data_IF_829646010814
#
_entry.id   IF_829646010814
#
_cell.length_a   1.000
_cell.length_b   1.000
_cell.length_c   1.000
_cell.angle_alpha   90.00
_cell.angle_beta   90.00
_cell.angle_gamma   90.00
#
_symmetry.space_group_name_H-M   'P 1'
#
loop_
_entity.id
_entity.type
_entity.pdbx_description
1 polymer ?
#
# COMPACT_ATOMS: atom_id res chain seq x y z
N UNK A 1 37.45 66.68 12.09
CA UNK A 1 37.87 65.30 11.16
C UNK A 1 38.89 64.31 11.64
N UNK A 2 38.13 62.90 12.17
CA UNK A 2 38.59 61.92 11.92
C UNK A 2 37.42 60.97 12.58
N UNK A 3 37.18 60.18 11.34
CA UNK A 3 35.76 59.00 11.54
C UNK A 3 36.49 57.50 11.84
N UNK A 4 36.18 57.30 12.92
CA UNK A 4 36.02 55.66 13.39
C UNK A 4 35.07 55.11 12.74
N UNK A 5 35.10 54.39 11.79
CA UNK A 5 34.39 53.37 11.07
C UNK A 5 34.92 52.11 12.19
N UNK A 6 34.15 51.78 12.60
CA UNK A 6 33.93 50.44 13.22
C UNK A 6 33.88 49.24 12.03
N UNK A 7 35.07 48.84 11.73
CA UNK A 7 34.96 47.41 10.99
C UNK A 7 34.09 46.27 11.84
N UNK A 8 33.08 46.46 11.74
CA UNK A 8 32.48 44.80 11.57
C UNK A 8 32.55 43.46 10.96
N UNK A 9 34.07 42.88 11.50
CA UNK A 9 34.53 41.60 11.31
C UNK A 9 33.85 41.19 10.64
N UNK A 10 33.39 40.62 9.33
CA UNK A 10 32.89 39.43 8.72
C UNK A 10 32.40 38.13 9.77
N UNK A 11 31.37 37.68 10.01
CA UNK A 11 31.50 36.58 11.01
C UNK A 11 31.78 35.33 10.23
N UNK A 12 32.92 34.61 10.79
CA UNK A 12 33.50 33.36 10.04
C UNK A 12 32.76 32.70 9.31
N UNK A 13 31.40 32.30 10.06
CA UNK A 13 29.76 31.82 9.31
C UNK A 13 29.65 32.28 8.10
N UNK A 14 29.84 33.17 7.55
CA UNK A 14 29.58 34.70 6.12
C UNK A 14 30.59 33.62 4.71
N UNK A 15 31.69 33.19 5.55
CA UNK A 15 32.87 32.88 4.85
C UNK A 15 32.95 31.46 4.25
N UNK A 16 32.40 30.12 5.61
CA UNK A 16 31.90 28.88 5.32
C UNK A 16 30.59 28.75 4.55
N UNK A 17 29.86 29.92 4.87
CA UNK A 17 28.26 29.94 3.93
C UNK A 17 28.69 30.68 2.29
N UNK A 18 29.80 31.17 2.30
CA UNK A 18 30.39 31.96 0.77
C UNK A 18 30.94 30.66 0.56
N UNK A 19 31.67 29.77 0.91
CA UNK A 19 32.35 28.46 0.83
C UNK A 19 31.67 27.16 0.22
N UNK A 20 29.96 26.91 0.92
CA UNK A 20 28.62 26.43 0.27
C UNK A 20 28.74 26.77 -1.38
N UNK A 21 29.82 26.06 -1.55
CA UNK A 21 29.69 25.82 -3.17
C UNK A 21 28.42 25.41 -4.06
N UNK A 22 28.25 26.34 -4.18
CA UNK A 22 26.89 26.27 -5.66
C UNK A 22 27.75 24.86 -6.48
N UNK A 23 27.39 23.82 -6.92
CA UNK A 23 27.40 22.81 -7.89
C UNK A 23 27.66 23.28 -9.27
N UNK A 24 28.35 22.90 -10.20
CA UNK A 24 28.49 23.34 -11.69
C UNK A 24 27.21 22.41 -11.68
N UNK A 25 26.74 23.01 -13.25
CA UNK A 25 25.47 22.08 -13.83
C UNK A 25 26.07 20.85 -13.92
N UNK A 26 27.39 20.60 -14.29
CA UNK A 26 28.28 19.33 -14.58
C UNK A 26 28.38 18.42 -13.59
N UNK A 27 28.82 18.90 -12.22
CA UNK A 27 29.28 18.33 -11.19
C UNK A 27 27.64 18.03 -10.17
N UNK A 28 26.76 18.76 -10.97
CA UNK A 28 25.59 19.02 -10.06
C UNK A 28 24.88 17.16 -10.60
N UNK A 29 25.12 17.01 -12.38
CA UNK A 29 24.55 15.94 -13.32
C UNK A 29 25.21 15.00 -12.72
N UNK A 30 26.53 15.11 -12.38
CA UNK A 30 27.86 13.55 -11.77
C UNK A 30 26.89 13.10 -10.70
N UNK A 31 26.61 14.12 -9.55
CA UNK A 31 26.19 13.69 -8.86
C UNK A 31 24.67 12.67 -8.59
N UNK A 32 24.02 13.48 -9.40
CA UNK A 32 22.28 13.05 -9.31
C UNK A 32 22.03 11.87 -11.06
N UNK A 33 23.64 11.29 -11.25
CA UNK A 33 23.99 10.25 -12.11
C UNK A 33 23.49 8.95 -11.08
N UNK A 34 22.89 8.24 -11.37
CA UNK A 34 22.73 7.21 -10.72
C UNK A 34 22.00 7.09 -9.36
N UNK A 35 22.05 8.51 -8.87
CA UNK A 35 20.89 8.74 -7.32
C UNK A 35 19.83 7.85 -7.64
N UNK A 36 19.36 7.55 -8.69
CA UNK A 36 17.74 6.73 -8.88
C UNK A 36 18.10 5.55 -8.99
N UNK A 37 19.17 4.80 -8.45
CA UNK A 37 19.86 3.80 -8.17
C UNK A 37 20.33 3.04 -6.66
N UNK A 38 20.36 4.41 -6.36
CA UNK A 38 20.33 4.37 -4.37
C UNK A 38 18.82 3.96 -3.66
N UNK A 39 19.09 3.07 -2.98
CA UNK A 39 17.68 2.59 -2.43
C UNK A 39 16.80 3.86 -1.83
N UNK A 40 17.87 4.68 -0.79
CA UNK A 40 16.82 5.95 -0.54
C UNK A 40 16.29 7.01 -1.44
N UNK A 41 16.46 6.78 -2.69
CA UNK A 41 16.11 8.17 -4.12
C UNK A 41 15.94 7.14 -4.91
N UNK A 42 15.40 5.94 -5.27
CA UNK A 42 15.03 5.34 -6.07
C UNK A 42 13.52 5.49 -6.92
N UNK A 43 13.51 6.48 -7.59
CA UNK A 43 11.89 6.32 -8.49
C UNK A 43 10.75 5.34 -8.35
N UNK A 44 11.44 4.07 -8.18
CA UNK A 44 10.15 2.91 -8.28
C UNK A 44 10.95 2.10 -6.85
N UNK A 45 10.31 1.48 -6.40
CA UNK A 45 10.65 0.93 -5.46
C UNK A 45 10.81 -0.82 -5.75
N UNK A 46 11.92 -1.07 -4.80
CA UNK A 46 12.79 -2.64 -6.36
C UNK A 46 11.65 -3.49 -5.75
N UNK A 47 11.59 -4.37 -7.03
CA UNK A 47 11.14 -5.61 -7.28
C UNK A 47 10.79 -6.47 -6.21
N UNK A 48 10.25 -7.39 -6.08
CA UNK A 48 10.39 -8.47 -4.64
C UNK A 48 11.84 -9.46 -5.35
N UNK A 49 11.70 -9.08 -6.79
CA UNK A 49 13.02 -10.73 -6.97
C UNK A 49 14.41 -9.88 -6.51
N UNK A 50 14.46 -8.27 -6.66
CA UNK A 50 15.86 -7.66 -7.14
C UNK A 50 16.26 -7.28 -5.35
N UNK A 51 15.30 -7.38 -4.90
CA UNK A 51 15.00 -7.39 -2.81
C UNK A 51 15.71 -8.34 -2.53
N UNK A 52 15.45 -10.05 -3.29
CA UNK A 52 16.15 -11.02 -2.97
C UNK A 52 17.22 -11.04 -3.18
N UNK A 53 17.69 -11.11 -4.37
CA UNK A 53 19.13 -11.23 -5.04
C UNK A 53 20.30 -10.04 -4.10
N UNK A 54 19.57 -9.39 -3.32
CA UNK A 54 20.45 -7.99 -2.88
C UNK A 54 20.30 -8.17 -1.41
N UNK A 55 21.38 -8.55 -0.74
CA UNK A 55 21.71 -8.43 1.09
C UNK A 55 21.53 -7.18 1.50
N UNK A 56 21.81 -6.07 0.88
CA UNK A 56 22.24 -4.93 1.55
C UNK A 56 20.65 -4.24 1.42
N UNK A 57 19.87 -4.66 0.01
CA UNK A 57 18.50 -3.85 0.08
C UNK A 57 17.51 -4.63 0.45
N UNK A 58 17.50 -5.61 1.42
CA UNK A 58 16.87 -6.96 2.30
C UNK A 58 17.40 -6.21 3.63
N UNK A 59 18.67 -5.96 3.80
CA UNK A 59 18.76 -4.87 5.29
C UNK A 59 18.11 -3.73 5.19
N UNK A 60 18.41 -2.93 4.14
CA UNK A 60 18.12 -1.50 4.67
C UNK A 60 16.16 -1.22 4.71
N UNK A 61 15.60 -2.78 3.77
CA UNK A 61 14.05 -3.07 4.04
C UNK A 61 13.65 -3.46 5.56
N UNK A 62 14.44 -4.32 6.32
CA UNK A 62 14.07 -4.27 7.68
C UNK A 62 14.96 -3.71 8.50
N UNK A 63 15.48 -2.24 8.44
CA UNK A 63 15.51 -1.56 8.89
C UNK A 63 14.28 -0.55 9.26
N UNK A 64 13.40 -0.88 8.21
CA UNK A 64 12.45 0.46 7.75
C UNK A 64 11.08 -0.13 9.47
N UNK A 65 11.42 -1.36 10.26
CA UNK A 65 10.75 -2.12 11.08
C UNK A 65 11.48 -2.00 12.57
N UNK A 66 10.45 -1.61 13.46
CA UNK A 66 10.96 -1.90 14.85
C UNK A 66 10.32 -3.08 15.34
N UNK A 67 10.81 -3.28 16.79
CA UNK A 67 9.84 -4.05 17.69
C UNK A 67 8.65 -4.07 17.60
N UNK A 68 8.44 -2.38 17.60
CA UNK A 68 7.28 -2.07 17.85
C UNK A 68 6.30 -1.56 16.44
N UNK A 69 7.05 -1.41 15.67
CA UNK A 69 6.88 -1.38 13.99
C UNK A 69 6.99 -2.65 13.74
N UNK A 70 6.45 -3.62 13.99
CA UNK A 70 6.19 -4.77 13.17
C UNK A 70 5.26 -4.48 11.26
N UNK A 71 5.79 -5.45 10.48
CA UNK A 71 5.28 -4.99 9.24
C UNK A 71 4.02 -5.31 9.82
N UNK A 72 3.43 -6.53 10.30
CA UNK A 72 2.03 -6.42 10.77
C UNK A 72 0.95 -5.58 11.13
N UNK A 73 1.75 -4.75 12.32
CA UNK A 73 1.78 -3.87 12.97
C UNK A 73 1.32 -2.46 12.15
N UNK A 74 2.34 -2.39 11.11
CA UNK A 74 2.25 -1.28 9.91
C UNK A 74 1.34 -1.21 8.99
N UNK A 75 0.76 -2.90 8.46
CA UNK A 75 -0.41 -3.03 7.60
C UNK A 75 -1.51 -2.49 7.68
N UNK A 76 -1.58 -3.05 9.64
CA UNK A 76 -2.87 -2.52 10.13
C UNK A 76 -3.14 -1.49 10.36
N UNK A 77 -1.96 -0.04 10.79
CA UNK A 77 -2.12 0.97 10.66
C UNK A 77 -2.42 2.08 9.53
N UNK A 78 -1.91 0.80 8.31
CA UNK A 78 -2.10 1.39 6.72
C UNK A 78 -3.10 1.05 6.47
N UNK A 79 -3.64 0.06 6.98
CA UNK A 79 -5.40 -0.55 6.73
C UNK A 79 -6.43 0.32 7.41
N UNK A 80 -6.15 1.21 8.42
CA UNK A 80 -7.17 1.99 8.98
C UNK A 80 -7.11 3.32 8.39
N UNK A 81 -6.01 3.70 7.91
CA UNK A 81 -5.37 5.14 7.41
C UNK A 81 -6.56 4.84 6.18
N UNK A 82 -6.42 3.98 5.39
CA UNK A 82 -7.29 3.34 3.82
C UNK A 82 -8.93 3.25 4.25
N UNK A 83 -9.12 3.30 5.76
CA UNK A 83 -10.61 2.84 6.66
C UNK A 83 -11.01 4.16 6.33
N UNK A 84 -10.68 5.11 6.93
CA UNK A 84 -10.50 6.45 7.78
C UNK A 84 -10.63 7.21 6.03
N UNK A 85 -9.86 6.99 5.26
CA UNK A 85 -9.80 7.62 3.59
C UNK A 85 -11.20 7.42 3.31
N UNK A 86 -11.39 6.26 2.90
CA UNK A 86 -12.77 5.43 2.30
C UNK A 86 -13.82 5.74 3.03
N UNK A 87 -14.12 6.04 3.74
CA UNK A 87 -15.06 6.43 5.30
C UNK A 87 -15.37 7.97 4.36
N UNK A 88 -14.80 9.09 4.06
CA UNK A 88 -15.03 9.91 4.06
C UNK A 88 -15.49 10.40 1.93
N UNK A 89 -15.39 8.97 1.60
CA UNK A 89 -15.94 9.38 0.44
C UNK A 89 -15.37 9.47 -0.93
N UNK A 90 -15.80 9.55 -1.99
CA UNK A 90 -15.16 9.02 -3.82
C UNK A 90 -13.78 10.40 -3.73
N UNK A 91 -14.08 11.37 -3.06
CA UNK A 91 -12.62 12.35 -3.24
C UNK A 91 -11.92 11.40 -2.56
N UNK A 92 -12.00 11.30 -1.82
CA UNK A 92 -10.97 10.23 -0.93
C UNK A 92 -10.74 9.08 -1.14
N UNK A 93 -11.12 8.08 -2.41
CA UNK A 93 -10.84 7.03 -3.19
C UNK A 93 -9.22 6.98 -3.39
N UNK A 94 -8.57 8.10 -3.96
CA UNK A 94 -7.39 7.62 -4.36
C UNK A 94 -6.19 8.07 -3.09
N UNK A 95 -6.61 8.20 -1.84
CA UNK A 95 -6.02 8.15 -1.02
C UNK A 95 -6.46 6.88 0.15
N UNK A 96 -7.24 6.45 0.17
CA UNK A 96 -7.87 4.61 0.66
C UNK A 96 -7.44 3.82 -0.38
N UNK A 97 -6.65 4.03 -1.54
CA UNK A 97 -6.19 2.76 -2.67
C UNK A 97 -4.91 3.07 -2.20
N UNK A 98 -4.09 4.08 -1.82
CA UNK A 98 -2.52 4.15 -1.69
C UNK A 98 -2.51 4.10 -0.56
N UNK A 99 -3.20 4.07 0.75
CA UNK A 99 -3.09 3.53 1.75
C UNK A 99 -3.31 1.95 2.05
N UNK A 100 -4.25 1.03 1.23
CA UNK A 100 -4.50 -0.14 1.09
C UNK A 100 -3.50 -0.76 0.89
N UNK A 101 -2.42 -0.25 -0.54
CA UNK A 101 -1.31 -0.58 -1.41
C UNK A 101 0.04 -0.43 -0.28
N UNK A 102 -0.13 0.44 0.41
CA UNK A 102 0.81 0.48 1.67
C UNK A 102 0.45 -0.58 2.72
N UNK A 103 -0.37 -1.19 2.85
CA UNK A 103 -0.20 -2.17 3.52
C UNK A 103 0.07 -3.04 2.97
N UNK A 104 -0.45 -3.61 2.05
CA UNK A 104 0.24 -4.99 1.02
C UNK A 104 1.49 -4.74 0.77
N UNK A 105 1.91 -3.86 0.86
CA UNK A 105 3.75 -3.55 0.72
C UNK A 105 4.21 -4.13 2.24
N UNK A 106 3.94 -3.64 3.03
CA UNK A 106 4.35 -3.94 4.58
C UNK A 106 3.96 -5.93 4.34
N UNK A 107 2.85 -5.74 3.96
CA UNK A 107 2.68 -7.43 4.13
C UNK A 107 3.53 -8.01 3.47
N UNK A 108 3.68 -8.13 2.04
CA UNK A 108 4.71 -8.51 1.06
C UNK A 108 6.46 -8.12 1.18
N UNK A 109 6.34 -7.29 2.21
CA UNK A 109 7.44 -7.27 3.26
C UNK A 109 8.13 -8.64 3.92
N UNK A 110 6.96 -9.23 5.10
CA UNK A 110 7.34 -10.19 5.58
C UNK A 110 7.72 -11.66 4.59
N UNK A 111 6.93 -11.61 3.37
CA UNK A 111 7.25 -12.51 2.73
C UNK A 111 8.15 -12.88 1.86
N UNK A 112 8.70 -10.70 1.62
CA UNK A 112 10.54 -11.48 0.93
C UNK A 112 11.13 -11.64 2.01
N UNK A 113 11.27 -11.84 3.74
CA UNK A 113 12.23 -12.24 4.36
C UNK A 113 12.31 -13.72 4.33
N UNK A 114 11.41 -14.11 3.55
CA UNK A 114 11.36 -15.80 3.51
C UNK A 114 10.66 -16.42 4.71
N UNK A 115 10.07 -15.47 5.34
CA UNK A 115 8.99 -15.51 6.83
C UNK A 115 7.67 -16.14 6.25
N UNK A 116 6.96 -17.36 6.71
CA UNK A 116 5.85 -17.91 6.20
C UNK A 116 5.07 -16.87 7.33
N UNK A 117 3.95 -16.49 6.33
CA UNK A 117 2.92 -15.48 6.53
C UNK A 117 2.19 -15.87 7.29
N UNK A 118 1.84 -15.05 8.94
CA UNK A 118 1.56 -16.01 10.10
C UNK A 118 -0.48 -16.22 9.45
N UNK A 119 -1.15 -16.88 10.24
CA UNK A 119 -2.76 -16.58 10.19
C UNK A 119 -2.97 -15.03 10.58
N UNK A 120 -2.58 -14.44 11.46
CA UNK A 120 -2.01 -12.86 11.42
C UNK A 120 -2.55 -12.25 9.98
N UNK A 121 -1.05 -12.20 9.43
CA UNK A 121 -0.88 -11.50 8.34
C UNK A 121 -1.99 -11.76 7.29
N UNK A 122 -2.03 -13.10 7.06
CA UNK A 122 -2.97 -13.70 6.05
C UNK A 122 -4.34 -13.07 6.04
N UNK A 123 -5.01 -13.16 7.24
CA UNK A 123 -6.46 -12.32 8.15
C UNK A 123 -6.62 -10.92 7.38
N UNK A 124 -5.01 -10.20 7.74
CA UNK A 124 -5.09 -8.49 7.37
C UNK A 124 -5.07 -8.45 5.72
N UNK A 125 -4.31 -9.45 5.13
CA UNK A 125 -3.79 -9.40 3.58
C UNK A 125 -5.45 -9.10 3.34
N UNK A 126 -6.09 -10.54 3.61
CA UNK A 126 -7.65 -11.03 3.03
C UNK A 126 -8.26 -9.50 3.34
N UNK A 127 -8.76 -8.91 4.53
CA UNK A 127 -8.90 -7.83 4.91
C UNK A 127 -8.88 -6.91 4.27
N UNK A 128 -7.56 -6.13 4.22
CA UNK A 128 -7.16 -5.34 2.79
C UNK A 128 -7.45 -5.01 1.62
N UNK A 129 -7.18 -6.74 1.00
CA UNK A 129 -7.60 -6.69 -0.40
C UNK A 129 -9.41 -6.01 -0.79
N UNK A 130 -10.29 -7.23 0.58
CA UNK A 130 -11.51 -6.99 0.36
C UNK A 130 -11.88 -5.44 0.35
N UNK A 131 -11.26 -4.73 1.51
CA UNK A 131 -11.30 -3.05 1.46
C UNK A 131 -10.68 -2.60 0.13
N UNK A 132 -10.07 -2.72 -0.15
CA UNK A 132 -9.34 -2.24 -1.64
C UNK A 132 -10.56 -2.97 -2.98
N UNK A 133 -10.83 -4.10 -2.77
CA UNK A 133 -11.80 -4.30 -3.35
C UNK A 133 -13.41 -3.64 -3.62
N UNK A 134 -13.78 -3.09 -2.33
CA UNK A 134 -14.92 -2.06 -2.25
C UNK A 134 -14.24 -0.61 -2.90
N UNK A 135 -13.23 -0.13 -2.81
CA UNK A 135 -13.25 0.87 -3.53
C UNK A 135 -13.18 0.98 -5.11
N UNK A 136 -12.79 -0.53 -5.36
CA UNK A 136 -12.46 -0.68 -7.12
C UNK A 136 -14.15 -1.19 -7.46
N UNK A 137 -15.33 -1.26 -7.05
CA UNK A 137 -16.57 -1.75 -6.43
C UNK A 137 -17.71 -0.23 -6.95
N UNK A 138 -16.95 0.20 -6.17
CA UNK A 138 -17.56 2.09 -6.17
C UNK A 138 -17.10 2.02 -7.45
N UNK A 139 -15.94 2.53 -7.95
CA UNK A 139 -15.18 2.80 -9.17
C UNK A 139 -15.99 2.21 -10.70
N UNK A 140 -16.69 1.33 -10.32
CA UNK A 140 -17.24 0.19 -11.53
C UNK A 140 -16.00 -0.50 -11.90
N UNK A 141 -14.55 -0.49 -11.35
CA UNK A 141 -13.36 -1.23 -11.92
C UNK A 141 -13.71 -2.71 -11.70
N UNK A 142 -14.70 -3.39 -12.29
CA UNK A 142 -15.31 -4.54 -12.03
C UNK A 142 -14.25 -5.98 -11.81
N UNK A 143 -13.06 -5.72 -13.07
CA UNK A 143 -11.91 -6.57 -13.28
C UNK A 143 -11.52 -6.56 -11.88
N UNK A 144 -10.88 -5.23 -11.47
CA UNK A 144 -9.84 -5.35 -10.13
C UNK A 144 -10.30 -5.86 -8.97
N UNK A 145 -12.04 -5.88 -8.62
CA UNK A 145 -13.07 -6.37 -7.54
C UNK A 145 -12.76 -7.63 -7.63
N UNK A 146 -12.67 -8.68 -9.17
CA UNK A 146 -12.64 -9.82 -8.72
C UNK A 146 -11.68 -10.59 -9.03
N UNK A 147 -10.37 -9.38 -9.42
CA UNK A 147 -9.20 -10.08 -8.82
C UNK A 147 -8.54 -9.83 -7.29
N UNK A 148 -9.05 -8.82 -7.01
CA UNK A 148 -8.85 -8.67 -5.26
C UNK A 148 -9.59 -9.16 -4.55
N UNK A 149 -10.97 -9.80 -4.82
CA UNK A 149 -11.32 -10.40 -3.91
C UNK A 149 -10.77 -12.29 -4.18
N UNK A 150 -10.53 -12.57 -5.07
CA UNK A 150 -9.94 -13.69 -5.39
C UNK A 150 -8.46 -13.94 -4.56
N UNK A 151 -7.69 -12.89 -4.75
CA UNK A 151 -6.96 -12.76 -3.66
C UNK A 151 -7.11 -12.79 -2.16
N UNK A 152 -8.12 -12.47 -1.64
CA UNK A 152 -8.61 -12.30 -0.85
C UNK A 152 -8.96 -13.59 -0.39
N UNK A 153 -9.59 -14.55 -1.30
CA UNK A 153 -9.86 -15.69 -0.60
C UNK A 153 -9.26 -16.58 -0.60
N UNK A 154 -7.95 -16.64 -1.32
CA UNK A 154 -6.88 -17.13 -1.33
C UNK A 154 -6.14 -16.92 0.45
N UNK A 155 -5.82 -16.12 0.38
CA UNK A 155 -5.17 -15.62 1.80
C UNK A 155 -6.39 -16.07 3.12
N UNK A 156 -7.30 -15.80 3.02
CA UNK A 156 -8.40 -15.87 4.36
C UNK A 156 -9.58 -16.58 3.41
N UNK A 157 -10.22 -17.55 3.21
CA UNK A 157 -11.23 -18.20 2.75
C UNK A 157 -12.50 -17.63 3.55
N UNK A 158 -12.63 -17.98 4.86
CA UNK A 158 -13.55 -17.28 5.77
C UNK A 158 -14.00 -15.62 5.62
N UNK A 159 -12.94 -14.60 4.52
CA UNK A 159 -13.59 -13.23 4.39
C UNK A 159 -15.35 -13.39 3.55
N UNK A 160 -16.22 -13.24 4.31
CA UNK A 160 -17.31 -13.10 3.73
C UNK A 160 -17.91 -11.96 3.18
N UNK A 161 -17.25 -10.56 3.35
CA UNK A 161 -17.30 -9.60 2.36
C UNK A 161 -16.51 -9.75 1.30
N UNK A 162 -15.46 -10.53 1.08
CA UNK A 162 -14.77 -10.77 -0.57
C UNK A 162 -16.17 -11.53 -0.96
N UNK A 163 -16.34 -12.83 -0.61
CA UNK A 163 -17.24 -13.24 -1.36
C UNK A 163 -18.59 -12.50 -1.91
N UNK A 164 -19.36 -11.35 -0.84
CA UNK A 164 -20.14 -10.82 -1.41
C UNK A 164 -19.71 -9.82 -2.06
N UNK A 165 -18.47 -9.19 -2.50
CA UNK A 165 -18.18 -8.50 -3.30
C UNK A 165 -17.67 -8.87 -4.36
N UNK A 166 -17.11 -9.94 -4.62
CA UNK A 166 -16.75 -11.31 -5.57
C UNK A 166 -18.14 -11.38 -6.48
N UNK A 167 -19.19 -12.09 -5.70
CA UNK A 167 -20.28 -12.19 -6.70
C UNK A 167 -20.83 -10.68 -7.24
N UNK A 168 -21.45 -9.41 -6.23
CA UNK A 168 -21.73 -8.47 -6.69
C UNK A 168 -21.04 -7.93 -8.05
N UNK A 169 -19.25 -7.64 -8.34
CA UNK A 169 -19.47 -7.34 -9.32
C UNK A 169 -19.21 -8.58 -10.31
N UNK A 170 -19.19 -9.73 -10.40
CA UNK A 170 -19.78 -10.82 -11.04
C UNK A 170 -20.83 -10.53 -11.92
N UNK A 171 -21.79 -10.51 -11.06
CA UNK A 171 -23.27 -10.13 -11.04
C UNK A 171 -23.48 -8.65 -12.63
N UNK A 172 -22.94 -7.69 -11.89
CA UNK A 172 -22.73 -6.64 -12.42
C UNK A 172 -22.12 -6.61 -14.00
N UNK A 173 -20.98 -7.31 -14.27
CA UNK A 173 -20.64 -8.07 -15.72
C UNK A 173 -21.70 -9.48 -16.23
N UNK A 174 -22.76 -9.71 -15.47
CA UNK A 174 -23.69 -10.87 -16.40
C UNK A 174 -23.44 -11.77 -16.01
N UNK A 175 -22.21 -12.05 -15.17
CA UNK A 175 -21.81 -13.91 -15.05
C UNK A 175 -22.58 -14.22 -13.80
N UNK A 176 -24.04 -14.77 -13.97
CA UNK A 176 -24.63 -15.08 -12.73
C UNK A 176 -24.65 -16.14 -12.31
N UNK A 177 -24.09 -16.93 -12.59
CA UNK A 177 -23.56 -18.61 -12.45
C UNK A 177 -22.49 -18.28 -11.54
N UNK A 178 -21.70 -17.22 -12.22
CA UNK A 178 -20.15 -17.18 -10.81
C UNK A 178 -20.60 -16.39 -9.47
N UNK A 179 -21.30 -15.40 -10.15
CA UNK A 179 -22.32 -14.28 -9.12
C UNK A 179 -22.88 -15.42 -7.51
N UNK A 180 -23.63 -16.18 -8.13
CA UNK A 180 -24.21 -17.14 -7.37
C UNK A 180 -23.40 -18.37 -7.46
N UNK A 181 -22.20 -18.65 -7.51
CA UNK A 181 -21.42 -20.01 -6.73
C UNK A 181 -21.10 -19.03 -5.50
N UNK A 182 -20.25 -17.43 -5.98
CA UNK A 182 -19.48 -16.96 -4.68
C UNK A 182 -20.61 -16.85 -3.85
N UNK A 183 -22.00 -16.42 -3.84
CA UNK A 183 -22.95 -15.67 -2.56
C UNK A 183 -23.47 -16.98 -1.88
N UNK A 184 -23.22 -18.56 -2.58
CA UNK A 184 -23.61 -20.00 -2.01
C UNK A 184 -22.65 -19.77 -0.74
N UNK A 185 -21.21 -19.67 -1.19
CA UNK A 185 -19.94 -19.87 -0.33
C UNK A 185 -20.10 -18.87 0.57
N UNK A 186 -20.18 -17.97 0.34
CA UNK A 186 -20.48 -16.20 1.68
C UNK A 186 -21.52 -17.27 2.43
N UNK A 187 -22.80 -17.62 2.15
CA UNK A 187 -23.99 -18.11 3.04
C UNK A 187 -23.85 -19.37 3.54
N UNK A 188 -22.48 -20.04 3.18
CA UNK A 188 -22.03 -21.06 3.85
C UNK A 188 -21.08 -21.06 5.19
N UNK A 189 -20.79 -19.89 4.90
CA UNK A 189 -19.60 -19.33 6.08
C UNK A 189 -21.02 -18.69 7.27
N UNK A 190 -22.06 -17.11 6.54
CA UNK A 190 -22.17 -16.10 7.08
C UNK A 190 -24.19 -16.96 7.03
N UNK A 191 -24.72 -17.76 6.82
CA UNK A 191 -26.51 -18.44 6.49
C UNK A 191 -26.99 -16.64 6.80
N UNK A 192 -27.09 -15.99 7.90
CA UNK A 192 -28.12 -14.47 7.95
C UNK A 192 -27.80 -13.28 7.09
N UNK A 193 -26.29 -13.93 6.38
CA UNK A 193 -26.35 -12.09 5.66
C UNK A 193 -27.29 -11.75 4.79
N UNK A 194 -27.65 -10.53 5.40
CA UNK A 194 -28.54 -9.64 4.99
C UNK A 194 -27.55 -9.41 3.01
N UNK A 195 -26.81 -9.09 2.84
CA UNK A 195 -25.89 -8.86 1.81
C UNK A 195 -26.08 -9.81 0.88
N UNK A 196 -25.44 -10.85 1.18
CA UNK A 196 -25.53 -12.42 0.39
C UNK A 196 -26.92 -12.79 0.11
N UNK A 197 -28.33 -13.09 1.09
CA UNK A 197 -29.33 -13.21 1.10
C UNK A 197 -29.78 -12.12 -0.34
N UNK A 198 -29.77 -11.18 -0.51
CA UNK A 198 -30.00 -9.87 -1.28
C UNK A 198 -28.85 -10.62 -2.79
N UNK A 199 -28.17 -10.85 -2.91
CA UNK A 199 -27.43 -10.97 -4.45
C UNK A 199 -27.80 -12.21 -4.61
N UNK A 200 -28.32 -13.09 -3.66
CA UNK A 200 -28.98 -14.64 -4.13
C UNK A 200 -30.00 -14.40 -4.85
N UNK A 201 -31.09 -13.47 -4.11
CA UNK A 201 -32.10 -13.13 -4.92
C UNK A 201 -31.84 -11.92 -6.30
N UNK A 202 -30.93 -11.60 -6.41
CA UNK A 202 -30.49 -11.02 -7.79
C UNK A 202 -29.78 -11.56 -8.65
N UNK A 203 -29.26 -13.12 -8.43
CA UNK A 203 -28.97 -13.92 -9.53
C UNK A 203 -29.62 -15.21 -9.85
N UNK A 204 -31.23 -14.98 -9.37
CA UNK A 204 -32.15 -16.11 -9.64
C UNK A 204 -32.53 -15.71 -11.13
#
# INVERSE_FOLDING_TARGET
VMSVADEVGADPHDAIIEGLGKWSDEERSAYLEGLDEHPLFMDKSPTLEEVKDNDYLSQLMSMQYTDEDSPVVMAEKSKDKGNAAFRKGKDFYPNALRHYNDALDHIYHVALANEEMDDAMLRVESVVRANRAAVYLAQRKLRDVVFDCKRALEAWPGNVKAHFRAGRAQLDMGKHRDARASAEAGLALEPDSKPLRKLMRDVD
#
